data_IF_518139219455
#
_entry.id   IF_518139219455
#
_cell.length_a   1.000
_cell.length_b   1.000
_cell.length_c   1.000
_cell.angle_alpha   90.00
_cell.angle_beta   90.00
_cell.angle_gamma   90.00
#
_symmetry.space_group_name_H-M   'P 1'
#
loop_
_entity.id
_entity.type
_entity.pdbx_description
1 polymer ?
#
# COMPACT_ATOMS: atom_id res chain seq x y z
N UNK A 1 -0.26 -16.59 -17.53
CA UNK A 1 1.47 -15.69 -16.66
C UNK A 1 0.97 -14.91 -15.93
N UNK A 2 1.19 -15.04 -14.67
CA UNK A 2 0.52 -13.76 -13.62
C UNK A 2 1.64 -12.67 -13.42
N UNK A 3 2.81 -12.80 -14.25
CA UNK A 3 4.03 -12.02 -13.84
C UNK A 3 4.00 -10.79 -15.22
N UNK A 4 2.82 -10.46 -15.83
CA UNK A 4 2.73 -9.45 -17.07
C UNK A 4 2.33 -8.39 -16.38
N UNK A 5 2.74 -7.16 -16.50
CA UNK A 5 2.07 -6.03 -15.92
C UNK A 5 0.71 -5.97 -17.23
N UNK A 6 -0.39 -4.88 -16.65
CA UNK A 6 -1.50 -4.96 -17.36
C UNK A 6 -1.87 -5.99 -17.38
N UNK A 7 -1.82 -7.41 -16.57
CA UNK A 7 -2.94 -8.02 -16.40
C UNK A 7 -3.73 -8.40 -15.51
N UNK A 8 -4.69 -8.86 -15.39
CA UNK A 8 -5.88 -8.70 -14.38
C UNK A 8 -5.61 -9.99 -14.17
N UNK A 9 -6.02 -9.92 -12.41
CA UNK A 9 -5.90 -10.93 -11.32
C UNK A 9 -7.11 -11.04 -11.19
N UNK A 10 -7.93 -12.74 -11.48
CA UNK A 10 -9.26 -12.83 -10.61
C UNK A 10 -9.05 -13.37 -9.30
N UNK A 11 -10.02 -12.32 -8.78
CA UNK A 11 -9.77 -12.98 -7.12
C UNK A 11 -10.66 -14.31 -7.11
N UNK A 12 -11.65 -14.53 -7.93
CA UNK A 12 -12.81 -15.75 -7.46
C UNK A 12 -12.38 -16.65 -8.11
N UNK A 13 -10.87 -16.83 -9.43
CA UNK A 13 -10.33 -18.22 -9.50
C UNK A 13 -9.42 -18.63 -9.00
N UNK A 14 -8.71 -17.11 -8.50
CA UNK A 14 -7.75 -17.47 -7.07
C UNK A 14 -8.36 -18.35 -5.77
N UNK A 15 -9.36 -17.67 -5.39
CA UNK A 15 -10.14 -18.37 -3.95
C UNK A 15 -10.64 -20.01 -4.54
N UNK A 16 -11.24 -20.47 -5.53
CA UNK A 16 -12.06 -21.55 -6.03
C UNK A 16 -10.42 -22.30 -6.26
N UNK A 17 -8.89 -21.83 -6.50
CA UNK A 17 -8.09 -22.84 -6.83
C UNK A 17 -7.52 -23.82 -5.87
N UNK A 18 -7.66 -22.68 -4.71
CA UNK A 18 -6.77 -22.70 -2.89
C UNK A 18 -8.31 -23.83 -2.88
N UNK A 19 -9.75 -23.67 -2.94
CA UNK A 19 -10.53 -24.30 -2.42
C UNK A 19 -11.05 -26.16 -3.24
N UNK A 20 -10.35 -25.89 -4.44
CA UNK A 20 -9.73 -27.11 -5.09
C UNK A 20 -8.44 -28.27 -4.56
N UNK A 21 -7.67 -27.42 -3.92
CA UNK A 21 -6.25 -28.03 -3.27
C UNK A 21 -7.03 -29.25 -2.33
N UNK A 22 -7.80 -29.71 -1.92
CA UNK A 22 -8.59 -30.96 -1.03
C UNK A 22 -9.62 -31.06 -0.57
N UNK A 23 -10.34 -31.90 -0.38
CA UNK A 23 -11.75 -31.69 0.37
C UNK A 23 -11.64 -31.81 1.79
N UNK A 24 -10.33 -31.06 2.54
CA UNK A 24 -10.28 -31.31 3.70
C UNK A 24 -10.39 -29.69 4.19
N UNK A 25 -10.21 -28.91 2.88
CA UNK A 25 -10.52 -27.32 3.22
C UNK A 25 -12.34 -27.16 3.12
N UNK A 26 -12.50 -26.73 4.45
CA UNK A 26 -13.74 -26.70 4.67
C UNK A 26 -14.23 -24.89 4.07
N UNK A 27 -13.00 -23.95 4.61
CA UNK A 27 -13.18 -22.27 3.95
C UNK A 27 -11.68 -21.97 3.62
N UNK A 28 -11.77 -20.62 2.93
CA UNK A 28 -10.49 -20.13 2.98
C UNK A 28 -11.12 -18.78 3.16
N UNK A 29 -10.22 -17.31 3.57
CA UNK A 29 -10.43 -16.62 4.01
C UNK A 29 -8.86 -15.67 3.63
N UNK A 30 -9.05 -15.23 2.25
CA UNK A 30 -7.57 -15.06 1.15
C UNK A 30 -7.48 -13.14 0.78
N UNK A 31 -6.65 -12.61 1.75
CA UNK A 31 -6.31 -11.12 1.51
C UNK A 31 -5.24 -11.13 0.52
N UNK A 32 -5.76 -9.79 -0.23
CA UNK A 32 -4.36 -9.70 -1.40
C UNK A 32 -3.89 -8.37 -0.24
N UNK A 33 -2.68 -8.28 -0.87
CA UNK A 33 -2.02 -6.68 -0.40
C UNK A 33 -1.35 -6.48 -1.64
N UNK A 34 -1.41 -5.25 -2.33
CA UNK A 34 -0.42 -4.48 -3.04
C UNK A 34 0.80 -3.72 -2.67
N UNK A 35 1.66 -3.74 -3.13
CA UNK A 35 2.92 -3.21 -2.22
C UNK A 35 3.60 -2.38 -3.70
N UNK A 36 3.56 -1.13 -3.52
CA UNK A 36 4.31 0.07 -4.29
C UNK A 36 5.64 0.77 -3.59
N UNK A 37 6.47 0.62 -4.68
CA UNK A 37 8.24 1.46 -4.52
C UNK A 37 8.14 2.39 -4.76
N UNK A 38 8.37 3.69 -3.84
CA UNK A 38 8.46 5.00 -4.37
C UNK A 38 10.05 5.28 -4.31
N UNK A 39 10.39 5.64 -5.11
CA UNK A 39 11.89 6.17 -5.43
C UNK A 39 11.85 7.64 -4.81
N UNK A 40 11.99 7.57 -3.31
CA UNK A 40 12.27 9.17 -2.35
C UNK A 40 13.55 8.96 -2.40
N UNK A 41 14.56 9.91 -2.94
CA UNK A 41 15.62 10.29 -2.93
C UNK A 41 16.22 10.58 -1.14
N UNK A 42 16.99 9.37 -0.51
CA UNK A 42 17.54 9.71 0.60
C UNK A 42 18.54 11.03 0.71
N UNK A 43 17.79 12.12 1.48
CA UNK A 43 18.78 13.22 1.25
C UNK A 43 18.05 14.51 2.34
N UNK A 44 18.68 14.56 3.45
CA UNK A 44 18.15 15.33 4.34
C UNK A 44 17.51 16.94 3.86
N UNK A 45 16.87 16.82 4.91
CA UNK A 45 16.12 18.94 4.46
C UNK A 45 15.96 18.76 2.90
N UNK A 46 15.43 17.56 1.99
CA UNK A 46 15.07 17.42 0.71
C UNK A 46 13.57 17.10 0.80
N UNK A 47 12.62 17.50 0.72
CA UNK A 47 11.21 17.76 0.36
C UNK A 47 10.49 17.76 -0.95
N UNK A 48 9.95 17.07 -1.17
CA UNK A 48 8.79 17.06 -2.45
C UNK A 48 7.68 16.70 -2.69
N UNK A 49 6.81 16.64 -3.68
CA UNK A 49 5.57 15.76 -3.56
C UNK A 49 5.57 14.35 -4.47
N UNK A 50 5.37 13.66 -4.46
CA UNK A 50 5.10 12.08 -4.37
C UNK A 50 3.32 11.72 -4.87
N UNK A 51 3.17 11.08 -5.94
CA UNK A 51 2.04 10.69 -6.24
C UNK A 51 2.60 8.78 -6.93
N UNK A 52 1.12 8.29 -6.47
CA UNK A 52 1.36 6.84 -6.58
C UNK A 52 -0.17 6.48 -6.90
N UNK A 53 -0.41 4.84 -7.72
CA UNK A 53 -1.83 4.57 -7.54
C UNK A 53 -1.80 3.30 -7.14
N UNK A 54 -2.60 2.50 -7.29
CA UNK A 54 -2.32 1.21 -6.71
C UNK A 54 -3.39 0.89 -8.44
N UNK A 55 -4.33 1.70 -8.63
CA UNK A 55 -5.21 1.15 -9.54
C UNK A 55 -6.49 0.30 -9.31
N UNK A 56 -6.78 0.42 -7.73
CA UNK A 56 -7.88 -0.35 -7.24
C UNK A 56 -8.32 0.22 -6.25
N UNK A 57 -9.41 -0.27 -5.82
CA UNK A 57 -10.30 0.29 -4.50
C UNK A 57 -9.28 -0.63 -3.41
N UNK A 58 -9.11 0.60 -2.44
CA UNK A 58 -8.50 0.03 -1.04
C UNK A 58 -8.92 -0.06 0.09
N UNK A 59 -8.93 -1.05 0.57
CA UNK A 59 -9.14 -1.32 2.29
C UNK A 59 -8.94 0.28 3.07
N UNK A 60 -9.55 0.80 3.09
CA UNK A 60 -9.23 1.68 4.90
C UNK A 60 -8.76 1.59 6.02
N UNK A 61 -7.48 2.44 6.25
CA UNK A 61 -6.70 2.05 7.72
C UNK A 61 -5.56 0.77 7.30
N UNK A 62 -5.47 0.37 5.90
CA UNK A 62 -5.12 -0.62 5.17
C UNK A 62 -3.14 -0.20 4.73
N UNK A 63 -3.17 1.58 4.91
CA UNK A 63 -1.89 1.55 4.50
C UNK A 63 -0.88 1.27 5.26
N UNK A 64 0.39 0.88 4.99
CA UNK A 64 1.67 0.55 5.75
C UNK A 64 2.71 1.17 5.02
N UNK A 65 3.85 1.49 5.37
CA UNK A 65 5.44 1.83 5.08
C UNK A 65 5.99 0.46 5.58
N UNK A 66 7.40 0.43 4.87
CA UNK A 66 8.81 0.36 5.49
C UNK A 66 9.17 1.70 6.42
N UNK A 67 10.13 1.06 7.49
CA UNK A 67 10.51 2.56 8.05
C UNK A 67 11.64 3.34 7.32
N UNK A 68 11.06 4.80 7.65
CA UNK A 68 12.26 5.74 7.06
C UNK A 68 12.56 6.62 8.41
N UNK A 69 14.00 7.06 7.79
CA UNK A 69 14.14 8.30 9.25
C UNK A 69 14.32 9.69 8.69
N UNK A 70 13.78 10.39 9.84
CA UNK A 70 13.89 11.52 9.77
C UNK A 70 14.36 12.17 10.97
N UNK A 71 15.78 13.09 11.62
CA UNK A 71 16.06 13.43 12.38
C UNK A 71 16.60 12.75 13.31
N UNK A 72 16.74 11.48 12.74
CA UNK A 72 17.81 10.38 13.20
C UNK A 72 16.62 9.59 14.10
N UNK A 73 14.98 9.63 13.72
CA UNK A 73 14.22 9.04 14.58
C UNK A 73 13.55 7.90 13.26
N UNK A 74 12.98 6.59 13.28
CA UNK A 74 12.36 6.02 12.77
C UNK A 74 11.06 6.06 12.46
N UNK A 75 10.35 6.17 11.59
CA UNK A 75 8.80 6.71 11.18
C UNK A 75 8.24 5.38 10.01
N UNK A 76 6.71 5.93 9.97
CA UNK A 76 6.28 4.83 9.44
C UNK A 76 5.04 5.69 8.66
N UNK A 77 4.39 5.71 7.70
CA UNK A 77 3.35 5.91 7.46
C UNK A 77 1.93 5.00 7.21
N UNK A 78 1.14 5.65 7.59
CA UNK A 78 -0.70 5.14 7.49
C UNK A 78 -1.88 5.76 7.15
N UNK A 79 -2.72 5.68 6.81
CA UNK A 79 -3.97 6.11 6.20
C UNK A 79 -4.94 6.44 7.57
N UNK A 80 -5.68 7.30 7.38
CA UNK A 80 -7.02 8.04 8.33
C UNK A 80 -7.79 9.17 7.87
N UNK A 81 -8.77 7.65 7.07
CA UNK A 81 -10.25 8.69 6.55
C UNK A 81 -10.41 9.37 6.66
N UNK A 82 -11.30 10.70 6.25
CA UNK A 82 -11.32 12.21 6.79
C UNK A 82 -12.67 12.06 7.25
N UNK A 83 -13.53 10.90 7.35
CA UNK A 83 -14.93 10.75 7.62
C UNK A 83 -15.50 9.61 8.04
N UNK A 84 -15.25 9.45 9.80
CA UNK A 84 -15.28 7.76 10.75
C UNK A 84 -16.79 7.46 9.83
N UNK A 85 -17.90 8.52 10.08
CA UNK A 85 -19.39 7.85 10.09
C UNK A 85 -19.82 8.04 8.63
N UNK A 86 -19.33 8.32 7.47
CA UNK A 86 -19.85 8.80 6.55
C UNK A 86 -19.51 7.24 5.29
N UNK A 87 -20.32 6.66 4.73
CA UNK A 87 -19.76 5.14 4.35
C UNK A 87 -20.75 5.48 3.31
N UNK A 88 -20.15 4.84 1.58
CA UNK A 88 -18.62 4.49 1.85
C UNK A 88 -17.52 5.67 2.30
N UNK A 89 -16.16 5.01 2.30
CA UNK A 89 -15.33 6.04 2.57
C UNK A 89 -14.16 6.07 1.34
N UNK A 90 -14.32 7.59 1.01
CA UNK A 90 -14.16 7.89 -0.21
C UNK A 90 -12.53 8.03 -0.55
N UNK A 91 -12.26 8.87 0.73
CA UNK A 91 -11.08 9.65 1.11
C UNK A 91 -10.54 9.76 2.83
N UNK A 92 -8.86 9.93 2.50
CA UNK A 92 -7.82 10.36 4.01
C UNK A 92 -7.04 10.82 3.71
N UNK A 93 -6.39 10.94 5.02
CA UNK A 93 -5.16 11.65 5.03
C UNK A 93 -4.07 10.68 5.39
N UNK A 94 -2.63 11.07 4.90
CA UNK A 94 -1.83 10.32 4.84
C UNK A 94 -1.06 10.52 6.03
N UNK A 95 -0.61 9.68 7.37
CA UNK A 95 -0.15 10.28 8.42
C UNK A 95 1.45 9.72 8.62
N UNK A 96 2.10 11.10 8.95
CA UNK A 96 3.62 9.83 9.84
C UNK A 96 3.73 9.98 11.21
N UNK A 97 3.81 8.54 11.56
CA UNK A 97 4.32 8.28 12.86
C UNK A 97 5.30 7.80 13.29
N UNK A 98 5.26 7.45 14.60
CA UNK A 98 6.82 6.54 15.37
C UNK A 98 6.11 5.85 16.07
N UNK A 99 6.48 4.58 16.66
CA UNK A 99 6.21 3.95 17.54
C UNK A 99 7.33 4.13 19.05
N UNK A 100 6.50 4.01 19.90
CA UNK A 100 7.31 4.41 22.00
C UNK A 100 6.43 3.87 22.34
N UNK A 101 7.08 2.50 23.31
CA UNK A 101 6.23 2.41 24.03
C UNK A 101 4.75 2.06 24.40
N UNK A 102 4.74 0.96 22.96
CA UNK A 102 3.33 0.74 21.70
C UNK A 102 2.49 1.78 21.62
N UNK A 103 2.71 3.05 22.10
CA UNK A 103 1.95 3.82 21.22
C UNK A 103 2.51 4.72 19.97
N UNK A 104 1.45 5.40 19.27
CA UNK A 104 2.05 5.73 18.38
C UNK A 104 1.82 7.38 18.63
N UNK A 105 3.08 8.19 18.12
CA UNK A 105 3.29 9.42 18.35
C UNK A 105 3.63 9.52 16.71
N UNK A 106 2.30 10.71 16.45
CA UNK A 106 2.63 11.68 15.18
C UNK A 106 3.75 12.67 14.70
N UNK A 107 4.28 12.59 14.02
CA UNK A 107 4.72 13.52 13.84
C UNK A 107 4.36 14.69 12.55
N UNK A 108 3.20 14.27 11.60
CA UNK A 108 2.58 14.89 11.03
C UNK A 108 0.83 14.30 10.67
N UNK A 109 -0.03 14.77 10.72
CA UNK A 109 -1.31 14.62 11.02
C UNK A 109 -2.02 14.12 9.43
N UNK A 110 -1.02 15.20 8.34
CA UNK A 110 -1.12 15.57 7.31
C UNK A 110 -0.43 15.60 5.94
N UNK A 111 0.58 14.93 5.95
CA UNK A 111 1.53 14.25 5.26
C UNK A 111 1.16 14.33 3.62
N UNK A 112 -0.32 13.39 3.46
CA UNK A 112 -1.03 13.60 2.13
C UNK A 112 -1.98 12.76 1.92
N UNK A 113 -2.90 12.56 0.69
CA UNK A 113 -4.17 11.66 0.99
C UNK A 113 -3.48 11.14 0.16
N UNK A 114 -5.06 10.25 0.06
CA UNK A 114 -5.34 9.28 -0.48
C UNK A 114 -7.06 8.78 -0.29
N UNK A 115 -7.04 8.80 -1.66
CA UNK A 115 -8.29 7.81 -2.21
C UNK A 115 -8.47 6.38 -2.66
N UNK A 116 -9.57 5.86 -1.85
CA UNK A 116 -9.88 4.84 -1.42
C UNK A 116 -10.47 4.08 -2.70
N UNK A 117 -11.15 5.24 -3.90
CA UNK A 117 -11.91 4.27 -4.69
C UNK A 117 -10.88 3.87 -5.77
N UNK A 118 -9.97 5.26 -6.08
CA UNK A 118 -8.77 4.86 -7.14
C UNK A 118 -7.60 3.89 -6.37
N UNK A 119 -7.35 4.77 -5.61
CA UNK A 119 -6.16 3.84 -4.84
C UNK A 119 -4.84 4.57 -5.37
N UNK A 120 -5.32 6.05 -5.15
CA UNK A 120 -4.34 7.43 -5.60
C UNK A 120 -3.94 7.28 -4.27
N UNK A 121 -2.63 7.61 -4.14
CA UNK A 121 -1.87 8.20 -3.29
C UNK A 121 -1.33 9.91 -3.38
N UNK A 122 -1.18 10.67 -2.85
CA UNK A 122 -0.32 11.92 -2.80
C UNK A 122 0.45 12.24 -1.75
N UNK A 123 1.85 12.33 -1.42
CA UNK A 123 2.37 12.61 -0.04
C UNK A 123 2.96 14.09 -0.66
N UNK A 124 2.66 15.51 0.56
CA UNK A 124 3.28 16.23 0.19
C UNK A 124 4.41 16.94 0.88
N UNK A 125 5.06 18.09 0.38
CA UNK A 125 6.52 17.63 1.21
C UNK A 125 6.86 16.84 2.30
N UNK A 126 7.16 15.83 1.63
CA UNK A 126 8.26 14.41 2.00
C UNK A 126 9.22 14.15 1.74
N UNK A 127 10.04 14.27 2.46
CA UNK A 127 11.13 13.47 3.01
C UNK A 127 11.72 12.85 3.39
N UNK A 128 13.15 11.98 3.09
CA UNK A 128 13.81 11.03 3.98
C UNK A 128 15.43 11.23 3.97
N UNK A 129 15.56 11.23 5.55
CA UNK A 129 17.03 11.60 6.03
C UNK A 129 17.60 10.01 5.06
N UNK A 130 17.21 8.75 5.71
CA UNK A 130 17.68 7.31 5.20
C UNK A 130 16.59 5.87 5.30
N UNK A 131 16.88 5.01 4.85
CA UNK A 131 16.10 4.13 5.04
C UNK A 131 16.00 3.20 5.94
N UNK A 132 15.40 2.57 6.90
CA UNK A 132 15.77 1.60 7.24
C UNK A 132 16.26 -0.10 6.79
N UNK A 133 17.34 -0.64 7.62
CA UNK A 133 17.97 -1.63 7.27
C UNK A 133 18.66 -1.96 5.67
N UNK A 134 18.11 -2.24 4.67
CA UNK A 134 18.89 -2.62 3.47
C UNK A 134 17.78 -2.13 2.56
N UNK A 135 16.62 -1.43 2.78
CA UNK A 135 15.77 -0.83 1.98
C UNK A 135 16.99 0.46 1.52
N UNK A 136 16.07 0.75 0.31
CA UNK A 136 16.92 2.58 -0.69
C UNK A 136 15.28 2.95 -1.35
N UNK A 137 14.57 2.13 -1.15
CA UNK A 137 13.10 2.95 -1.86
C UNK A 137 11.60 3.12 -0.34
N UNK A 138 11.19 3.76 -0.49
CA UNK A 138 9.90 4.05 0.30
C UNK A 138 8.88 2.98 -0.07
N UNK A 139 8.67 1.30 0.44
CA UNK A 139 7.89 0.46 -0.05
C UNK A 139 6.01 1.32 0.89
N UNK A 140 5.32 1.04 -0.24
CA UNK A 140 4.02 1.72 0.45
C UNK A 140 3.43 0.41 0.14
N UNK A 141 2.71 0.11 0.90
CA UNK A 141 1.61 -1.48 0.77
C UNK A 141 0.20 -0.92 1.40
N UNK A 142 -0.87 -1.60 0.82
CA UNK A 142 -1.95 -1.46 0.83
C UNK A 142 -2.55 -2.94 0.92
N UNK A 143 -3.99 -2.72 1.51
CA UNK A 143 -5.03 -4.06 1.07
C UNK A 143 -6.14 -3.67 0.56
N UNK A 144 -6.43 -4.71 -0.63
CA UNK A 144 -7.63 -4.39 -1.67
C UNK A 144 -8.77 -4.21 -0.86
N UNK A 145 -9.55 -3.28 -1.10
CA UNK A 145 -11.18 -3.59 -0.77
C UNK A 145 -11.57 -4.84 -0.97
N UNK A 146 -12.32 -5.34 0.48
CA UNK A 146 -13.03 -6.72 0.10
C UNK A 146 -14.28 -6.95 -1.13
N UNK A 147 -14.26 -8.09 -1.57
CA UNK A 147 -15.44 -8.44 -2.29
C UNK A 147 -15.05 -7.91 -4.23
N UNK A 148 -13.87 -7.34 -4.49
CA UNK A 148 -13.50 -7.64 -5.74
C UNK A 148 -13.22 -8.34 -6.41
N UNK A 149 -13.69 -8.46 -7.37
CA UNK A 149 -13.90 -9.83 -8.37
C UNK A 149 -12.27 -9.90 -9.39
N UNK A 150 -12.40 -8.32 -9.63
CA UNK A 150 -10.97 -8.22 -10.76
C UNK A 150 -9.95 -7.17 -10.09
N UNK A 151 -8.71 -7.20 -10.04
CA UNK A 151 -7.95 -6.75 -9.92
C UNK A 151 -6.73 -5.97 -10.98
N UNK A 152 -6.71 -5.08 -11.10
CA UNK A 152 -5.62 -4.21 -11.97
C UNK A 152 -4.43 -4.44 -11.54
N UNK A 153 -3.17 -5.09 -12.14
CA UNK A 153 -2.29 -4.70 -11.75
C UNK A 153 -1.74 -3.76 -12.23
N UNK A 154 -0.83 -2.50 -11.49
CA UNK A 154 -0.69 -1.06 -12.66
C UNK A 154 0.30 -1.15 -13.21
N UNK A 155 0.51 -0.24 -14.08
CA UNK A 155 1.60 -0.09 -14.85
C UNK A 155 2.69 0.25 -14.49
N UNK A 156 4.01 -0.34 -14.91
CA UNK A 156 5.24 0.54 -14.13
C UNK A 156 5.64 1.91 -14.27
N UNK A 157 4.95 2.50 -15.37
CA UNK A 157 5.11 3.63 -15.43
C UNK A 157 4.03 4.68 -15.10
N UNK A 158 4.27 5.30 -13.83
CA UNK A 158 3.55 6.30 -13.69
C UNK A 158 4.38 7.44 -13.41
N UNK A 159 4.20 8.48 -14.73
CA UNK A 159 4.68 9.43 -14.39
C UNK A 159 4.12 10.98 -13.24
N UNK A 160 5.06 11.06 -12.68
CA UNK A 160 4.75 12.36 -12.23
C UNK A 160 5.86 14.10 -11.95
N UNK A 161 4.89 14.60 -12.93
CA UNK A 161 4.93 16.06 -12.82
C UNK A 161 6.07 16.37 -14.00
N UNK A 162 6.47 15.67 -15.25
CA UNK A 162 7.06 16.32 -16.23
C UNK A 162 8.56 15.67 -16.15
N UNK A 163 8.58 15.56 -15.04
CA UNK A 163 10.24 14.36 -15.12
C UNK A 163 10.57 12.95 -14.82
N UNK A 164 10.68 12.44 -15.41
CA UNK A 164 10.69 10.93 -15.28
C UNK A 164 11.50 10.68 -14.44
N UNK A 165 10.52 10.36 -13.08
CA UNK A 165 11.09 9.23 -12.40
C UNK A 165 10.32 7.90 -12.61
N UNK A 166 11.29 6.97 -12.96
CA UNK A 166 11.13 5.87 -13.01
C UNK A 166 10.57 5.08 -11.75
N UNK A 167 9.64 5.14 -11.47
CA UNK A 167 8.75 4.06 -10.56
C UNK A 167 8.94 2.94 -11.12
N UNK A 168 9.95 2.18 -10.49
CA UNK A 168 9.99 0.92 -10.13
C UNK A 168 9.09 0.21 -9.72
N UNK A 169 7.89 0.21 -10.39
CA UNK A 169 6.82 -0.63 -9.42
C UNK A 169 7.48 -2.50 -9.68
N UNK A 170 7.89 -2.79 -8.79
CA UNK A 170 8.19 -3.69 -8.07
C UNK A 170 6.48 -4.15 -7.30
N UNK A 171 5.66 -4.56 -8.32
CA UNK A 171 4.21 -4.80 -7.45
C UNK A 171 4.70 -6.24 -6.89
N UNK A 172 4.74 -6.38 -5.73
CA UNK A 172 4.89 -7.33 -4.34
C UNK A 172 3.56 -8.13 -4.69
N UNK A 173 2.66 -8.96 -4.99
CA UNK A 173 1.61 -9.51 -4.63
C UNK A 173 1.63 -9.98 -3.82
N UNK A 174 1.58 -10.12 -2.17
CA UNK A 174 1.16 -10.89 -1.45
C UNK A 174 0.20 -11.44 -1.26
N UNK A 175 0.03 -13.16 -1.09
CA UNK A 175 -1.40 -13.73 -0.77
C UNK A 175 -1.28 -14.15 0.27
N UNK A 176 -1.91 -14.03 1.55
CA UNK A 176 -1.84 -14.28 2.62
C UNK A 176 -3.37 -14.79 2.81
N UNK A 177 -3.26 -16.23 3.34
CA UNK A 177 -4.27 -17.47 3.45
C UNK A 177 -4.74 -17.26 4.53
N UNK A 178 -5.30 -16.41 5.58
CA UNK A 178 -5.87 -17.11 6.39
C UNK A 178 -7.08 -17.43 6.89
N UNK A 179 -6.82 -18.66 8.05
CA UNK A 179 -8.14 -19.32 8.27
C UNK A 179 -8.31 -20.39 7.61
N UNK A 180 -7.31 -21.51 6.45
CA UNK A 180 -7.48 -22.21 5.91
C UNK A 180 -8.11 -23.50 7.22
N UNK A 181 -9.80 -23.88 7.35
CA UNK A 181 -10.28 -24.44 8.25
C UNK A 181 -10.14 -25.69 7.28
N UNK A 182 -9.14 -26.83 8.49
CA UNK A 182 -9.09 -28.54 8.11
C UNK A 182 -10.27 -29.10 8.65
N UNK A 183 -10.88 -30.61 7.81
CA UNK A 183 -11.81 -31.07 8.40
C UNK A 183 -11.01 -31.84 9.43
#
# INVERSE_FOLDING_TARGET
ELNSFNSTLYFSKLSAAIDELGDYIISNTTFLSLELRLTVPAAADTVSQYTANFANKVQPHTLSSNGFVIDGQTYYLMDWPDHHNVFPLTTGKIRIYRESSGNKIYLNLNAGTIDYQTGEIALSEFGVDSYTGTDTTLNVKIELARGMIDIDIPDSNIYTNGREQLLALNTNMNIEVEGIKLA
#
